data_IF_380241030828
#
_entry.id   IF_380241030828
#
_cell.length_a   1.000
_cell.length_b   1.000
_cell.length_c   1.000
_cell.angle_alpha   90.00
_cell.angle_beta   90.00
_cell.angle_gamma   90.00
#
_symmetry.space_group_name_H-M   'P 1'
#
loop_
_entity.id
_entity.type
_entity.pdbx_description
1 polymer ?
#
# COMPACT_ATOMS: atom_id res chain seq x y z
N UNK A 1 3.84 7.71 -12.19
CA UNK A 1 4.02 8.34 -10.37
C UNK A 1 5.42 9.21 -10.39
N UNK A 2 5.66 9.86 -10.79
CA UNK A 2 6.88 11.42 -10.74
C UNK A 2 6.84 12.22 -9.48
N UNK A 3 8.38 11.98 -9.30
CA UNK A 3 9.01 12.41 -8.10
C UNK A 3 9.89 13.50 -8.77
N UNK A 4 9.71 15.31 -8.31
CA UNK A 4 10.42 16.51 -9.14
C UNK A 4 11.76 16.35 -7.65
N UNK A 5 13.25 16.37 -8.39
CA UNK A 5 13.67 16.30 -7.48
C UNK A 5 14.07 18.09 -7.21
N UNK A 6 14.07 18.57 -6.31
CA UNK A 6 14.52 20.04 -5.89
C UNK A 6 15.96 20.60 -4.93
N UNK A 7 16.69 21.02 -5.77
CA UNK A 7 17.75 21.85 -4.72
C UNK A 7 18.70 20.77 -4.59
N UNK A 8 18.96 19.71 -5.69
CA UNK A 8 20.18 18.46 -5.43
C UNK A 8 19.83 17.46 -4.11
N UNK A 9 18.86 17.51 -4.02
CA UNK A 9 18.35 16.93 -2.56
C UNK A 9 17.79 15.43 -2.87
N UNK A 10 18.74 14.53 -3.52
CA UNK A 10 18.19 13.42 -3.92
C UNK A 10 18.21 11.74 -2.92
N UNK A 11 18.55 11.90 -1.96
CA UNK A 11 17.96 11.18 -1.22
C UNK A 11 16.96 11.25 -0.27
N UNK A 12 16.50 12.76 -0.60
CA UNK A 12 14.85 12.65 -0.06
C UNK A 12 13.90 12.19 -1.24
N UNK A 13 14.26 12.77 -2.20
CA UNK A 13 13.65 12.40 -3.18
C UNK A 13 13.30 10.75 -3.39
N UNK A 14 14.43 9.71 -3.16
CA UNK A 14 14.31 8.61 -2.88
C UNK A 14 13.08 8.09 -1.73
N UNK A 15 13.33 8.52 -0.50
CA UNK A 15 12.65 8.42 0.41
C UNK A 15 11.13 8.61 0.22
N UNK A 16 10.95 9.81 -0.43
CA UNK A 16 9.53 10.32 -0.86
C UNK A 16 9.34 9.17 -1.66
N UNK A 17 10.02 8.36 -2.60
CA UNK A 17 9.27 7.68 -3.83
C UNK A 17 9.04 6.34 -3.46
N UNK A 18 9.89 6.14 -2.54
CA UNK A 18 9.93 4.79 -1.13
C UNK A 18 8.11 4.97 -0.74
N UNK A 19 8.28 5.66 -0.09
CA UNK A 19 6.88 6.26 0.63
C UNK A 19 5.55 6.42 -0.01
N UNK A 20 5.80 6.87 -1.26
CA UNK A 20 4.51 7.14 -2.07
C UNK A 20 4.35 5.66 -3.08
N UNK A 21 5.50 5.14 -3.27
CA UNK A 21 5.17 3.61 -3.62
C UNK A 21 4.57 2.35 -2.62
N UNK A 22 4.99 2.96 -0.84
CA UNK A 22 4.38 2.02 -0.07
C UNK A 22 2.98 2.60 0.22
N UNK A 23 2.62 3.98 0.25
CA UNK A 23 1.37 4.20 0.29
C UNK A 23 0.08 4.01 -0.91
N UNK A 24 0.58 3.69 -2.27
CA UNK A 24 -0.33 3.39 -3.22
C UNK A 24 -0.13 1.58 -3.09
N UNK A 25 0.84 0.94 -2.43
CA UNK A 25 0.66 -0.23 -2.18
C UNK A 25 0.76 -1.35 -3.29
N UNK A 26 1.58 -0.49 -4.09
CA UNK A 26 2.36 -1.27 -5.46
C UNK A 26 3.00 -2.54 -5.37
N UNK A 27 3.38 -2.60 -4.35
CA UNK A 27 4.10 -4.01 -3.86
C UNK A 27 3.36 -5.25 -3.28
N UNK A 28 2.79 -4.80 -2.48
CA UNK A 28 1.31 -5.68 -1.99
C UNK A 28 0.99 -5.83 -2.66
N UNK A 29 0.01 -5.31 -4.37
CA UNK A 29 -0.57 -5.58 -5.51
C UNK A 29 0.83 -6.62 -6.13
N UNK A 30 1.88 -6.30 -6.42
CA UNK A 30 2.52 -6.78 -7.57
C UNK A 30 2.90 -8.35 -6.74
N UNK A 31 3.37 -8.97 -5.19
CA UNK A 31 2.87 -9.86 -4.48
C UNK A 31 1.66 -10.93 -4.96
N UNK A 32 0.41 -9.72 -4.57
CA UNK A 32 -0.64 -10.76 -5.08
C UNK A 32 -1.16 -10.97 -6.41
N UNK A 33 -0.27 -10.53 -7.21
CA UNK A 33 -0.53 -10.93 -8.79
C UNK A 33 0.32 -12.17 -9.80
N UNK A 34 1.52 -12.48 -8.71
CA UNK A 34 2.34 -13.85 -8.21
C UNK A 34 1.87 -15.05 -8.82
N UNK A 35 0.83 -15.05 -8.45
CA UNK A 35 -0.14 -16.22 -8.39
C UNK A 35 -1.46 -16.21 -8.28
N UNK A 36 -2.33 -17.19 -9.59
CA UNK A 36 -3.34 -17.18 -9.24
C UNK A 36 -4.45 -17.32 -7.84
N UNK A 37 -5.41 -16.52 -7.20
CA UNK A 37 -6.14 -16.47 -6.08
C UNK A 37 -7.24 -16.58 -6.24
N UNK A 38 -7.17 -17.98 -6.05
CA UNK A 38 -8.71 -18.77 -6.05
C UNK A 38 -10.29 -17.42 -5.56
N UNK A 39 -11.41 -17.23 -6.46
CA UNK A 39 -12.36 -16.56 -6.05
C UNK A 39 -13.02 -16.08 -4.22
N UNK A 40 -13.03 -17.55 -4.14
CA UNK A 40 -13.25 -17.84 -2.29
C UNK A 40 -12.16 -17.24 -1.49
N UNK A 41 -10.92 -17.38 -1.92
CA UNK A 41 -9.81 -16.93 -1.18
C UNK A 41 -9.44 -15.54 -0.97
N UNK A 42 -9.99 -14.74 -2.29
CA UNK A 42 -10.24 -13.48 -2.44
C UNK A 42 -11.25 -12.55 -1.85
N UNK A 43 -12.22 -13.28 -1.68
CA UNK A 43 -13.50 -12.68 -0.85
C UNK A 43 -12.81 -12.86 0.68
N UNK A 44 -12.26 -14.00 1.28
CA UNK A 44 -12.42 -13.73 2.59
C UNK A 44 -10.88 -12.89 2.88
N UNK A 45 -9.98 -13.25 2.55
CA UNK A 45 -8.71 -11.88 2.32
C UNK A 45 -9.48 -10.40 2.58
N UNK A 46 -10.51 -9.85 1.48
CA UNK A 46 -11.31 -8.46 1.20
C UNK A 46 -11.58 -8.60 2.16
N UNK A 47 -12.40 -9.29 2.99
CA UNK A 47 -13.18 -9.35 4.28
C UNK A 47 -12.25 -9.08 5.62
N UNK A 48 -11.11 -10.06 5.31
CA UNK A 48 -10.32 -9.41 6.71
C UNK A 48 -9.54 -8.10 6.22
N UNK A 49 -9.33 -7.46 5.08
CA UNK A 49 -8.75 -6.08 5.41
C UNK A 49 -9.63 -5.29 5.52
N UNK A 50 -10.86 -5.68 4.77
CA UNK A 50 -11.80 -4.34 5.37
C UNK A 50 -12.29 -4.17 7.40
N UNK A 51 -11.80 -5.57 7.83
CA UNK A 51 -12.16 -5.47 8.99
C UNK A 51 -11.06 -4.55 9.81
N UNK A 52 -10.05 -5.02 9.27
CA UNK A 52 -8.46 -4.53 9.40
C UNK A 52 -8.29 -2.58 9.34
N UNK A 53 -8.96 -2.47 8.26
CA UNK A 53 -9.28 -1.19 8.04
C UNK A 53 -10.24 -0.56 9.19
N UNK A 54 -11.35 -0.82 9.60
CA UNK A 54 -12.26 -0.28 10.05
C UNK A 54 -11.43 -0.18 11.76
N UNK A 55 -10.78 -1.53 12.16
CA UNK A 55 -10.51 -1.53 14.06
C UNK A 55 -9.26 -0.45 13.67
N UNK A 56 -8.57 -0.62 12.50
CA UNK A 56 -7.28 0.52 12.40
C UNK A 56 -8.13 2.53 12.74
N UNK A 57 -9.35 2.40 12.14
CA UNK A 57 -10.13 3.63 12.39
C UNK A 57 -10.19 3.97 13.01
N UNK A 58 -10.92 2.98 13.69
CA UNK A 58 -12.04 3.26 15.57
C UNK A 58 -10.97 3.63 16.31
N UNK A 59 -9.14 3.08 16.07
CA UNK A 59 -8.24 3.22 17.18
C UNK A 59 -7.55 4.83 17.01
N UNK A 60 -8.13 5.55 15.60
CA UNK A 60 -7.53 6.70 15.46
C UNK A 60 -8.63 8.29 15.69
N UNK A 61 -9.93 7.09 15.93
CA UNK A 61 -11.03 8.16 16.21
C UNK A 61 -11.47 8.41 17.39
N UNK A 62 -10.42 8.14 18.53
CA UNK A 62 -10.69 8.05 20.26
C UNK A 62 -9.15 9.61 20.00
#
# INVERSE_FOLDING_TARGET
MEIKVYGSNIEQAIKGLKNKLQKDGLFKELKRRRFYEKPSVKEKRKRIEARKKKMKASRFKR
#
